data_IF_469560517511
#
_entry.id   IF_469560517511
#
_cell.length_a   1.000
_cell.length_b   1.000
_cell.length_c   1.000
_cell.angle_alpha   90.00
_cell.angle_beta   90.00
_cell.angle_gamma   90.00
#
_symmetry.space_group_name_H-M   'P 1'
#
loop_
_entity.id
_entity.type
_entity.pdbx_description
1 polymer ?
#
# COMPACT_ATOMS: atom_id res chain seq x y z
N UNK A 1 6.00 -2.27 -17.27
CA UNK A 1 5.19 -2.21 -15.81
C UNK A 1 4.74 -0.69 -15.98
N UNK A 2 3.52 -0.72 -15.09
CA UNK A 2 2.71 0.27 -15.55
C UNK A 2 3.34 1.38 -14.52
N UNK A 3 3.20 2.89 -15.42
CA UNK A 3 3.35 3.77 -14.22
C UNK A 3 2.06 4.81 -14.75
N UNK A 4 1.47 5.66 -14.29
CA UNK A 4 0.61 6.51 -13.89
C UNK A 4 1.65 8.28 -13.34
N UNK A 5 1.17 9.42 -14.09
CA UNK A 5 1.56 10.25 -13.53
C UNK A 5 0.40 11.34 -12.95
N UNK A 6 0.76 12.04 -12.12
CA UNK A 6 -0.25 13.13 -11.42
C UNK A 6 0.55 14.37 -10.93
N UNK A 7 -0.36 15.08 -11.05
CA UNK A 7 0.07 17.01 -11.46
C UNK A 7 -1.55 17.48 -10.32
N UNK A 8 -0.30 18.19 -9.34
CA UNK A 8 -1.41 18.91 -8.26
C UNK A 8 -0.21 20.23 -8.13
N UNK A 9 -1.53 21.57 -8.31
CA UNK A 9 -0.92 22.86 -8.00
C UNK A 9 -0.52 22.59 -6.69
N UNK A 10 0.93 23.63 -6.20
CA UNK A 10 0.96 24.25 -5.32
C UNK A 10 1.72 25.16 -5.04
N UNK A 11 2.22 26.23 -3.87
CA UNK A 11 2.31 27.84 -4.04
C UNK A 11 2.89 28.06 -4.80
N UNK A 12 3.83 28.02 -5.86
CA UNK A 12 4.63 28.68 -6.40
C UNK A 12 4.65 27.56 -7.73
N UNK A 13 3.89 26.73 -8.37
CA UNK A 13 3.83 26.18 -9.78
C UNK A 13 3.48 24.72 -9.39
N UNK A 14 3.21 23.98 -9.32
CA UNK A 14 3.21 22.47 -10.35
C UNK A 14 4.18 21.32 -9.51
N UNK A 15 3.67 20.39 -8.61
CA UNK A 15 4.45 19.01 -8.40
C UNK A 15 3.72 17.95 -9.54
N UNK A 16 5.10 17.35 -9.80
CA UNK A 16 4.41 16.23 -11.44
C UNK A 16 5.20 15.36 -11.26
N UNK A 17 4.77 13.90 -11.16
CA UNK A 17 5.36 13.06 -10.50
C UNK A 17 4.99 12.05 -11.45
N UNK A 18 5.94 11.51 -11.92
CA UNK A 18 6.42 10.16 -12.78
C UNK A 18 6.37 9.11 -11.69
N UNK A 19 5.24 8.14 -11.65
CA UNK A 19 5.18 7.19 -10.70
C UNK A 19 4.88 5.54 -11.04
N UNK A 20 5.54 4.65 -10.37
CA UNK A 20 5.22 3.09 -11.08
C UNK A 20 4.15 2.80 -9.58
N UNK A 21 3.43 1.83 -10.17
CA UNK A 21 2.07 1.56 -9.50
C UNK A 21 2.85 0.26 -8.10
N UNK A 22 3.46 -0.96 -9.42
CA UNK A 22 4.61 -1.37 -8.27
C UNK A 22 5.24 -2.14 -9.15
N UNK A 23 6.19 -2.51 -8.81
CA UNK A 23 7.71 -3.19 -9.42
C UNK A 23 8.40 -4.38 -8.45
N UNK A 24 8.52 -5.64 -8.88
CA UNK A 24 9.64 -6.52 -8.70
C UNK A 24 10.74 -6.70 -9.94
N UNK A 25 11.74 -6.70 -9.99
CA UNK A 25 12.70 -5.94 -8.62
C UNK A 25 12.27 -4.05 -8.85
N UNK A 26 12.50 -3.47 -7.82
CA UNK A 26 12.27 -2.22 -7.88
C UNK A 26 13.15 -1.41 -9.00
N UNK A 27 12.43 -0.27 -9.42
CA UNK A 27 12.41 0.33 -11.07
C UNK A 27 13.41 1.71 -10.48
N UNK A 28 14.76 2.06 -10.80
CA UNK A 28 15.45 3.11 -10.48
C UNK A 28 14.62 4.56 -10.36
N UNK A 29 14.27 5.28 -9.76
CA UNK A 29 13.65 6.50 -10.13
C UNK A 29 14.18 7.13 -10.92
N UNK A 30 14.91 7.33 -11.48
CA UNK A 30 16.03 8.00 -12.82
C UNK A 30 15.45 7.31 -13.77
N UNK A 31 14.84 5.88 -14.14
CA UNK A 31 14.56 5.64 -15.31
C UNK A 31 13.22 6.37 -15.80
N UNK A 32 12.20 6.78 -14.83
CA UNK A 32 10.94 7.47 -14.94
C UNK A 32 11.43 8.88 -15.20
N UNK A 33 12.09 9.40 -15.76
CA UNK A 33 12.51 10.67 -16.27
C UNK A 33 11.94 10.43 -17.79
N UNK A 34 12.22 9.90 -18.50
CA UNK A 34 11.53 9.90 -20.13
C UNK A 34 10.49 9.58 -19.86
N UNK A 35 9.93 8.65 -19.19
CA UNK A 35 8.24 8.71 -19.26
C UNK A 35 7.67 9.82 -18.93
N UNK A 36 8.09 10.82 -17.66
CA UNK A 36 7.71 12.43 -17.65
C UNK A 36 8.01 12.82 -18.76
N UNK A 37 9.09 13.08 -19.19
CA UNK A 37 9.51 14.16 -19.87
C UNK A 37 8.09 13.96 -21.39
N UNK A 38 8.37 12.89 -21.96
CA UNK A 38 7.42 12.23 -22.96
C UNK A 38 5.86 12.75 -23.06
N UNK A 39 4.95 12.39 -21.65
CA UNK A 39 3.98 13.00 -21.11
C UNK A 39 3.59 14.80 -21.07
N UNK A 40 4.88 14.93 -20.68
CA UNK A 40 5.02 16.27 -20.61
C UNK A 40 5.37 17.34 -22.26
N UNK A 41 5.79 16.45 -23.03
CA UNK A 41 5.67 16.72 -24.31
C UNK A 41 7.20 17.54 -24.52
N UNK A 42 8.10 16.91 -23.75
CA UNK A 42 9.63 17.52 -23.37
C UNK A 42 10.48 16.62 -23.93
N UNK A 43 11.86 17.16 -23.88
CA UNK A 43 13.27 16.37 -23.39
C UNK A 43 13.66 16.38 -22.14
N UNK A 44 13.75 14.75 -22.01
CA UNK A 44 14.04 14.79 -20.17
C UNK A 44 15.45 16.01 -19.56
N UNK A 45 15.99 16.65 -20.06
CA UNK A 45 17.24 17.31 -19.73
C UNK A 45 16.36 18.78 -19.68
N UNK A 46 15.50 18.90 -20.57
CA UNK A 46 14.97 20.40 -19.92
C UNK A 46 13.46 20.47 -18.85
N UNK A 47 13.01 19.19 -18.87
CA UNK A 47 13.00 18.76 -17.70
C UNK A 47 12.78 18.98 -16.50
N UNK A 48 14.66 18.22 -16.32
CA UNK A 48 15.70 18.99 -14.98
C UNK A 48 15.87 20.12 -14.88
N UNK A 49 16.04 20.80 -15.97
CA UNK A 49 16.61 22.13 -15.91
C UNK A 49 15.58 22.94 -15.52
N UNK A 50 14.30 22.92 -16.31
CA UNK A 50 13.10 23.82 -15.21
C UNK A 50 12.71 23.35 -14.27
N UNK A 51 13.08 21.92 -13.07
CA UNK A 51 12.62 21.83 -12.32
C UNK A 51 13.34 22.84 -10.88
N UNK A 52 12.44 23.59 -10.12
CA UNK A 52 13.00 23.84 -8.87
C UNK A 52 13.43 23.31 -8.12
N UNK A 53 12.74 21.83 -8.13
CA UNK A 53 13.08 21.40 -6.65
C UNK A 53 12.78 19.65 -7.67
N UNK A 54 13.84 18.48 -7.13
CA UNK A 54 13.52 17.06 -7.38
C UNK A 54 13.51 16.21 -6.71
N UNK A 55 12.80 15.55 -6.47
CA UNK A 55 12.93 14.47 -5.18
C UNK A 55 12.92 13.16 -5.84
N UNK A 56 13.23 11.93 -5.51
CA UNK A 56 13.62 10.51 -5.58
C UNK A 56 12.77 9.72 -4.57
N UNK A 57 11.68 9.14 -4.50
CA UNK A 57 11.03 8.33 -3.47
C UNK A 57 10.59 7.13 -3.84
N UNK A 58 11.38 6.26 -2.89
CA UNK A 58 11.09 5.02 -2.82
C UNK A 58 10.38 4.47 -1.98
N UNK A 59 9.19 3.79 -1.92
CA UNK A 59 8.06 3.58 -0.99
C UNK A 59 8.48 1.55 -1.09
N UNK A 60 8.79 1.03 0.01
CA UNK A 60 8.63 -0.54 0.19
C UNK A 60 7.33 -1.03 0.43
N UNK A 61 6.71 -1.45 -0.43
CA UNK A 61 5.63 -2.36 -0.52
C UNK A 61 5.66 -3.86 -0.43
N UNK A 62 4.64 -4.60 0.35
CA UNK A 62 4.86 -5.57 0.81
C UNK A 62 6.17 -5.96 1.56
N UNK A 63 6.55 -5.20 2.00
CA UNK A 63 7.86 -5.46 3.31
C UNK A 63 7.56 -5.54 4.67
N UNK A 64 8.51 -6.67 5.35
CA UNK A 64 8.17 -7.52 6.91
C UNK A 64 8.19 -6.25 7.37
N UNK A 65 6.75 -6.67 8.97
CA UNK A 65 6.68 -6.09 9.67
C UNK A 65 7.56 -6.14 11.16
N UNK A 66 7.76 -5.38 11.92
CA UNK A 66 8.98 -5.78 13.16
C UNK A 66 8.11 -6.69 13.79
N UNK A 67 9.36 -7.48 14.74
CA UNK A 67 8.74 -8.67 15.77
C UNK A 67 8.16 -7.66 16.74
N UNK A 68 7.20 -8.61 17.15
CA UNK A 68 6.74 -8.22 18.72
C UNK A 68 7.65 -8.44 19.78
N UNK A 69 8.67 -8.78 19.27
CA UNK A 69 9.64 -8.99 20.78
C UNK A 69 11.00 -7.86 20.59
N UNK A 70 10.42 -7.46 20.00
CA UNK A 70 11.47 -6.12 19.23
C UNK A 70 11.65 -4.91 20.79
N UNK A 71 12.83 -4.47 21.10
CA UNK A 71 12.46 -3.61 22.55
C UNK A 71 12.26 -2.28 22.08
N UNK A 72 11.97 -1.85 21.08
CA UNK A 72 11.61 -0.35 20.40
C UNK A 72 10.57 -0.85 19.29
N UNK A 73 9.24 -0.27 19.66
CA UNK A 73 8.34 -0.16 19.13
C UNK A 73 8.33 0.73 18.34
N UNK A 74 7.66 -0.07 17.10
CA UNK A 74 7.74 0.82 15.60
C UNK A 74 6.06 1.43 15.35
N UNK A 75 6.38 2.96 14.80
CA UNK A 75 5.17 3.05 14.84
C UNK A 75 4.95 3.98 13.06
N UNK A 76 3.69 3.41 12.81
CA UNK A 76 3.54 4.19 11.69
C UNK A 76 4.24 3.53 10.20
N UNK A 77 5.07 4.39 9.24
CA UNK A 77 5.94 3.73 8.32
C UNK A 77 6.69 2.96 8.24
N UNK A 78 7.28 2.86 9.68
CA UNK A 78 8.03 1.91 10.14
C UNK A 78 8.18 1.32 11.11
N UNK A 79 6.35 1.14 10.93
CA UNK A 79 5.83 -0.27 11.63
C UNK A 79 5.12 -0.79 10.56
N UNK A 80 5.08 -0.75 9.27
CA UNK A 80 4.63 -1.13 7.86
C UNK A 80 3.42 -0.62 8.02
N UNK A 81 2.77 0.55 8.38
CA UNK A 81 1.40 0.79 7.92
C UNK A 81 1.18 1.32 6.45
N UNK A 82 1.97 0.79 5.69
CA UNK A 82 2.16 1.29 3.93
C UNK A 82 1.24 0.29 3.47
N UNK A 83 0.37 0.72 3.00
CA UNK A 83 -0.98 -0.21 2.22
C UNK A 83 -0.60 -0.84 1.08
N UNK A 84 0.05 -2.10 0.82
CA UNK A 84 0.70 -2.87 -0.21
C UNK A 84 0.55 -2.67 -1.47
N UNK A 85 -0.72 -2.11 -2.01
CA UNK A 85 -0.86 -2.06 -3.26
C UNK A 85 -0.85 -0.15 -4.04
N UNK A 86 -0.71 0.74 -2.71
CA UNK A 86 -1.12 2.07 -2.82
C UNK A 86 -0.25 2.76 -2.38
N UNK A 87 1.01 1.91 -1.29
CA UNK A 87 1.76 2.88 -0.86
C UNK A 87 1.43 3.87 0.37
N UNK A 88 0.15 4.13 0.57
CA UNK A 88 -0.68 5.05 1.58
C UNK A 88 -0.70 4.80 2.91
N UNK A 89 -0.50 5.61 3.88
CA UNK A 89 0.35 5.36 5.48
C UNK A 89 -0.33 6.45 6.49
N UNK A 90 -0.33 7.52 6.21
CA UNK A 90 -0.70 8.57 6.30
C UNK A 90 -2.27 8.15 7.57
N UNK A 91 -3.22 8.08 6.92
CA UNK A 91 -4.09 7.93 7.14
C UNK A 91 -4.58 6.95 8.16
N UNK A 92 -3.57 5.82 8.20
CA UNK A 92 -3.27 4.46 8.80
C UNK A 92 -3.04 5.03 10.01
N UNK A 93 -2.04 5.33 9.82
CA UNK A 93 -1.37 6.26 11.09
C UNK A 93 -2.17 6.71 12.25
N UNK A 94 -2.67 7.87 11.32
CA UNK A 94 -3.39 8.74 12.07
C UNK A 94 -4.68 8.11 13.15
N UNK A 95 -5.08 7.01 12.39
CA UNK A 95 -6.39 6.16 12.90
C UNK A 95 -5.80 5.19 14.03
N UNK A 96 -5.09 5.09 13.91
CA UNK A 96 -4.19 4.52 14.79
C UNK A 96 -3.41 4.97 16.34
N UNK A 97 -3.33 6.07 15.76
CA UNK A 97 -2.44 6.82 17.24
C UNK A 97 -3.67 6.90 18.77
N UNK A 98 -4.43 7.34 18.60
CA UNK A 98 -5.42 7.29 20.18
C UNK A 98 -5.32 5.57 20.81
N UNK A 99 -4.96 4.55 20.09
CA UNK A 99 -5.18 3.28 20.43
C UNK A 99 -4.26 3.15 20.83
N UNK A 100 -2.83 3.56 19.76
CA UNK A 100 -1.31 3.32 20.50
C UNK A 100 -0.95 3.93 21.85
N UNK A 101 -1.27 5.24 21.97
CA UNK A 101 -1.31 6.09 22.76
C UNK A 101 -1.51 5.67 24.21
N UNK A 102 -2.73 5.08 24.08
CA UNK A 102 -3.45 4.74 25.27
C UNK A 102 -2.65 2.94 26.08
N UNK A 103 -2.52 2.39 24.47
CA UNK A 103 -1.51 1.34 25.21
C UNK A 103 -0.41 1.89 26.29
N UNK A 104 0.40 2.74 24.94
CA UNK A 104 1.41 3.34 25.95
C UNK A 104 1.13 4.02 27.35
N UNK A 105 0.51 4.61 27.92
CA UNK A 105 0.19 4.89 28.68
C UNK A 105 -0.07 4.25 30.09
N UNK A 106 -0.77 2.94 29.59
CA UNK A 106 -1.28 1.68 30.80
C UNK A 106 -0.23 1.18 30.77
N UNK A 107 0.97 1.12 29.55
CA UNK A 107 2.06 0.44 30.22
C UNK A 107 3.52 1.35 31.29
N UNK A 108 3.13 3.00 30.93
CA UNK A 108 3.81 3.41 31.68
C UNK A 108 3.26 3.65 33.21
N UNK A 109 1.96 3.22 33.28
CA UNK A 109 1.60 3.15 34.50
C UNK A 109 1.71 1.87 35.56
N UNK A 110 1.46 1.02 34.74
CA UNK A 110 1.95 -0.59 35.43
C UNK A 110 2.85 -0.65 35.72
N UNK A 111 3.91 -0.04 35.07
CA UNK A 111 5.51 -0.74 35.24
C UNK A 111 6.31 0.51 35.51
N UNK A 112 6.47 0.94 36.15
CA UNK A 112 7.13 2.66 36.22
C UNK A 112 8.98 1.99 36.15
N UNK A 113 9.85 2.60 35.46
CA UNK A 113 10.92 2.51 34.60
C UNK A 113 11.10 1.09 33.73
N UNK A 114 10.21 0.16 33.61
CA UNK A 114 10.16 -0.81 33.13
C UNK A 114 9.03 -1.12 32.07
N UNK A 115 9.22 -0.40 31.10
CA UNK A 115 7.93 -0.78 30.00
C UNK A 115 7.83 -2.02 28.90
N UNK A 116 6.93 -3.19 28.85
CA UNK A 116 6.80 -4.19 28.48
C UNK A 116 6.37 -3.65 27.07
N UNK A 117 7.01 -3.91 26.27
CA UNK A 117 6.72 -3.07 24.57
C UNK A 117 5.61 -4.05 23.89
N UNK A 118 5.15 -5.07 24.52
CA UNK A 118 4.35 -6.04 23.66
C UNK A 118 2.82 -6.03 23.92
N UNK A 119 2.54 -5.57 24.60
CA UNK A 119 1.19 -4.63 24.75
C UNK A 119 0.74 -3.77 23.48
N UNK A 120 2.07 -2.91 23.54
CA UNK A 120 2.07 -1.43 22.59
C UNK A 120 2.22 -2.02 21.52
N UNK A 121 3.17 -3.02 20.72
CA UNK A 121 3.30 -3.80 19.72
C UNK A 121 1.93 -4.18 19.38
N UNK A 122 1.44 -4.88 19.99
CA UNK A 122 -0.51 -5.36 19.94
C UNK A 122 -0.83 -4.30 19.87
N UNK A 123 -1.06 -3.47 19.88
CA UNK A 123 -1.96 -2.11 19.66
C UNK A 123 -1.22 -1.38 18.41
N UNK A 124 -0.86 -1.59 17.80
CA UNK A 124 0.15 -1.06 16.62
C UNK A 124 -0.09 -2.50 15.95
N UNK A 125 0.05 -3.29 16.01
CA UNK A 125 -1.01 -4.61 15.29
C UNK A 125 -1.53 -5.37 15.41
N UNK A 126 -2.94 -5.22 15.34
CA UNK A 126 -3.48 -6.19 15.86
C UNK A 126 -4.60 -7.32 15.43
N UNK A 127 -4.62 -8.01 15.70
CA UNK A 127 -4.39 -9.79 15.01
C UNK A 127 -5.46 -9.74 13.77
N UNK A 128 -6.57 -8.96 14.08
CA UNK A 128 -7.75 -8.41 12.70
C UNK A 128 -6.81 -7.78 11.42
N UNK A 129 -5.74 -7.03 11.83
CA UNK A 129 -5.00 -5.86 10.91
C UNK A 129 -3.93 -6.96 10.19
N UNK A 130 -3.45 -7.75 10.98
CA UNK A 130 -2.49 -9.02 10.86
C UNK A 130 -3.38 -9.75 9.63
N UNK A 131 -4.31 -10.00 10.29
CA UNK A 131 -5.29 -10.92 8.89
C UNK A 131 -5.44 -9.84 7.43
N UNK A 132 -5.78 -8.94 7.71
CA UNK A 132 -6.24 -7.73 6.52
C UNK A 132 -4.89 -7.59 5.69
N UNK A 133 -3.60 -7.34 6.39
CA UNK A 133 -2.92 -7.68 5.51
C UNK A 133 -2.40 -8.78 4.86
N UNK A 134 -2.03 -10.03 4.67
CA UNK A 134 -2.25 -10.72 4.19
C UNK A 134 -3.09 -10.87 2.61
N UNK A 135 -4.29 -10.33 3.00
CA UNK A 135 -5.33 -10.39 1.88
C UNK A 135 -4.50 -8.96 0.81
N UNK A 136 -4.36 -7.78 1.29
CA UNK A 136 -3.57 -7.05 0.38
C UNK A 136 -1.95 -7.17 0.17
N UNK A 137 -1.73 -8.13 0.83
CA UNK A 137 -0.29 -8.65 -0.13
C UNK A 137 -0.48 -9.71 -0.84
N UNK A 138 -1.35 -10.43 -1.13
CA UNK A 138 -2.32 -11.40 -1.99
C UNK A 138 -2.44 -9.99 -3.25
N UNK A 139 -3.36 -9.29 -2.86
CA UNK A 139 -3.75 -8.16 -4.00
C UNK A 139 -2.24 -7.49 -4.76
N UNK A 140 -1.63 -6.91 -3.89
CA UNK A 140 -0.16 -7.08 -4.81
C UNK A 140 0.47 -7.75 -5.23
N UNK A 141 0.77 -9.19 -5.13
CA UNK A 141 1.05 -10.21 -6.07
C UNK A 141 0.21 -10.18 -7.77
N UNK A 142 -1.12 -9.95 -6.90
CA UNK A 142 -2.00 -10.16 -8.47
C UNK A 142 -1.38 -8.42 -9.44
N UNK A 143 -1.69 -7.84 -8.67
CA UNK A 143 -0.91 -6.79 -9.45
C UNK A 143 0.41 -6.81 -9.76
N UNK A 144 1.32 -7.25 -9.55
CA UNK A 144 2.66 -7.67 -9.84
C UNK A 144 2.74 -8.65 -10.92
N UNK A 145 1.73 -9.56 -11.26
CA UNK A 145 1.35 -10.19 -12.50
C UNK A 145 0.59 -9.66 -13.82
N UNK A 146 -0.32 -8.72 -13.71
CA UNK A 146 -1.09 -7.78 -14.60
C UNK A 146 0.04 -7.48 -15.41
N UNK A 147 -0.52 -7.37 -16.75
CA UNK A 147 0.04 -6.46 -17.86
C UNK A 147 -0.52 -5.00 -17.72
N UNK A 148 0.09 -4.49 -18.49
CA UNK A 148 -0.66 -2.74 -18.71
C UNK A 148 -2.34 -2.58 -18.81
N UNK A 149 -2.37 -3.64 -20.01
CA UNK A 149 -4.30 -3.45 -19.94
C UNK A 149 -4.66 -4.05 -19.05
N UNK A 150 -4.01 -5.00 -18.59
CA UNK A 150 -5.01 -6.07 -17.22
C UNK A 150 -4.92 -5.09 -16.02
N UNK A 151 -3.56 -4.78 -15.84
CA UNK A 151 -4.06 -2.84 -14.64
C UNK A 151 -5.08 -2.11 -14.75
N UNK A 152 -5.34 -1.46 -16.36
CA UNK A 152 -6.79 -1.02 -16.83
C UNK A 152 -7.61 -1.28 -16.26
N UNK A 153 -8.18 -3.11 -16.51
CA UNK A 153 -9.30 -3.27 -16.58
C UNK A 153 -9.45 -3.98 -15.21
N UNK A 154 -8.28 -4.24 -14.71
CA UNK A 154 -8.43 -4.06 -13.17
C UNK A 154 -8.87 -3.01 -12.44
N UNK A 155 -8.07 -1.94 -12.39
CA UNK A 155 -8.71 -0.40 -11.73
C UNK A 155 -10.06 0.26 -12.14
N UNK A 156 -10.58 -0.41 -13.51
CA UNK A 156 -11.57 0.54 -14.07
C UNK A 156 -12.85 -0.71 -13.63
N UNK A 157 -12.90 -1.77 -13.23
CA UNK A 157 -13.73 -2.48 -12.41
C UNK A 157 -13.85 -2.58 -10.48
N UNK A 158 -12.08 -2.58 -10.15
CA UNK A 158 -12.47 -1.53 -8.71
C UNK A 158 -12.80 -0.13 -8.46
N UNK A 159 -12.53 0.88 -9.25
CA UNK A 159 -13.68 1.44 -9.23
C UNK A 159 -14.79 1.94 -9.40
N UNK A 160 -15.54 0.95 -10.38
CA UNK A 160 -16.81 0.58 -10.50
C UNK A 160 -17.86 0.21 -9.40
N UNK A 161 -16.88 -0.28 -8.15
CA UNK A 161 -17.37 -0.49 -7.06
C UNK A 161 -17.83 0.37 -6.11
N UNK A 162 -18.40 0.63 -5.08
CA UNK A 162 -19.37 1.72 -4.16
C UNK A 162 -18.05 2.00 -3.87
N UNK A 163 -17.87 3.44 -3.16
CA UNK A 163 -17.22 4.18 -2.95
C UNK A 163 -16.94 3.59 -1.14
N UNK A 164 -17.84 3.25 -0.51
CA UNK A 164 -17.76 2.17 0.57
C UNK A 164 -16.73 0.99 0.59
N UNK A 165 -17.00 0.87 -0.54
CA UNK A 165 -16.66 -0.67 -0.54
C UNK A 165 -14.65 -1.02 -1.31
N UNK A 166 -14.57 0.15 -2.42
CA UNK A 166 -13.24 0.33 -2.71
C UNK A 166 -12.27 1.22 -1.59
N UNK A 167 -12.89 2.01 -0.69
CA UNK A 167 -12.45 2.87 0.12
C UNK A 167 -12.43 1.87 1.57
N UNK A 168 -13.18 0.49 2.03
CA UNK A 168 -12.91 -0.37 2.60
C UNK A 168 -11.53 -0.79 2.29
N UNK A 169 -11.53 -1.56 1.36
CA UNK A 169 -10.14 -2.76 0.71
C UNK A 169 -8.92 -1.46 1.19
N UNK A 170 -8.91 0.24 0.83
CA UNK A 170 -7.66 0.95 0.92
C UNK A 170 -7.24 1.20 2.47
N UNK A 171 -7.60 0.49 3.45
CA UNK A 171 -7.69 0.67 4.87
C UNK A 171 -7.20 -0.75 5.20
N UNK A 172 -6.08 -0.01 5.98
CA UNK A 172 -5.07 -1.51 6.67
C UNK A 172 -5.79 -1.59 7.85
N UNK A 173 -6.78 -1.55 8.70
CA UNK A 173 -7.29 -1.47 9.81
C UNK A 173 -9.07 -2.06 9.73
N UNK A 174 -9.16 -2.24 8.03
CA UNK A 174 -10.91 -2.94 7.60
C UNK A 174 -10.87 -4.19 8.03
N UNK A 175 -11.78 -4.63 9.30
CA UNK A 175 -11.65 -6.31 8.92
C UNK A 175 -11.73 -7.11 7.80
N UNK A 176 -10.63 -8.37 8.59
CA UNK A 176 -10.59 -9.33 7.15
C UNK A 176 -11.24 -9.65 6.25
N UNK A 177 -12.66 -10.18 7.41
CA UNK A 177 -14.39 -10.87 6.40
C UNK A 177 -14.34 -9.69 5.49
N UNK A 178 -14.63 -8.62 5.81
CA UNK A 178 -14.71 -6.89 5.21
C UNK A 178 -14.29 -7.19 3.64
N UNK A 179 -13.04 -6.92 4.05
CA UNK A 179 -12.11 -7.37 2.98
C UNK A 179 -11.97 -8.23 1.37
N UNK A 180 -12.18 -9.48 2.01
CA UNK A 180 -12.38 -10.71 1.22
C UNK A 180 -13.95 -10.32 0.93
N UNK A 181 -15.07 -9.75 1.42
CA UNK A 181 -16.01 -9.78 0.62
C UNK A 181 -15.99 -8.65 -0.88
N UNK A 182 -15.15 -7.85 -0.18
CA UNK A 182 -15.20 -6.44 -1.33
C UNK A 182 -14.14 -7.10 -2.43
N UNK A 183 -13.36 -7.89 -2.18
CA UNK A 183 -12.16 -8.90 -2.86
C UNK A 183 -13.26 -9.88 -3.99
N UNK A 184 -14.15 -10.41 -3.38
CA UNK A 184 -14.80 -11.41 -3.81
C UNK A 184 -16.06 -10.86 -5.24
N UNK A 185 -16.51 -9.16 -4.15
CA UNK A 185 -17.10 -8.34 -5.23
C UNK A 185 -16.59 -8.23 -6.63
N UNK A 186 -15.57 -7.96 -5.95
CA UNK A 186 -14.42 -6.98 -7.56
C UNK A 186 -13.92 -8.30 -8.46
N UNK A 187 -14.02 -9.81 -8.12
CA UNK A 187 -13.46 -10.49 -8.69
C UNK A 187 -15.19 -11.10 -9.54
N UNK A 188 -16.39 -11.30 -9.26
CA UNK A 188 -17.39 -11.05 -9.74
C UNK A 188 -17.64 -10.31 -10.73
N UNK A 189 -17.79 -8.56 -10.50
CA UNK A 189 -17.78 -7.77 -11.34
C UNK A 189 -16.95 -8.00 -12.53
N UNK A 190 -15.64 -8.57 -12.54
CA UNK A 190 -14.53 -8.75 -13.15
C UNK A 190 -15.29 -9.22 -14.89
N UNK A 191 -14.54 -8.71 -16.21
CA UNK A 191 -14.57 -9.28 -17.10
C UNK A 191 -13.82 -10.99 -16.68
N UNK A 192 -14.26 -12.00 -18.06
CA UNK A 192 -13.62 -13.37 -17.92
C UNK A 192 -12.14 -13.49 -18.23
N UNK A 193 -11.90 -12.40 -18.80
CA UNK A 193 -10.43 -12.84 -18.83
C UNK A 193 -9.96 -12.43 -17.84
N UNK A 194 -9.54 -11.13 -17.58
CA UNK A 194 -9.24 -10.74 -15.77
C UNK A 194 -9.79 -12.03 -14.89
N UNK A 195 -11.22 -12.38 -14.14
CA UNK A 195 -11.08 -13.74 -13.72
C UNK A 195 -10.46 -14.60 -14.08
N UNK A 196 -9.82 -15.16 -15.13
CA UNK A 196 -9.15 -16.31 -15.41
C UNK A 196 -7.73 -16.01 -14.55
N UNK A 197 -7.47 -14.50 -15.17
CA UNK A 197 -6.00 -13.98 -14.68
C UNK A 197 -5.92 -14.34 -13.22
N UNK A 198 -6.98 -13.69 -12.09
CA UNK A 198 -7.13 -13.50 -10.86
C UNK A 198 -6.93 -15.19 -10.81
N UNK A 199 -7.61 -15.74 -10.59
CA UNK A 199 -8.25 -17.23 -10.15
C UNK A 199 -6.71 -18.09 -10.58
N UNK A 200 -6.07 -18.17 -12.36
CA UNK A 200 -5.24 -19.17 -12.75
C UNK A 200 -4.16 -19.16 -11.86
N UNK A 201 -3.11 -18.47 -11.44
CA UNK A 201 -2.28 -17.47 -10.81
C UNK A 201 -1.36 -18.24 -9.03
N UNK A 202 -2.50 -18.20 -8.56
CA UNK A 202 -1.65 -18.84 -7.13
C UNK A 202 -2.78 -19.65 -6.07
N UNK A 203 -3.15 -20.86 -6.87
CA UNK A 203 -3.28 -21.74 -5.66
C UNK A 203 -1.94 -21.77 -4.42
N UNK A 204 -1.37 -22.03 -4.52
CA UNK A 204 0.19 -21.94 -3.51
C UNK A 204 0.41 -20.03 -3.18
N UNK A 205 0.15 -19.02 -3.29
CA UNK A 205 -0.20 -17.90 -2.51
C UNK A 205 -1.28 -18.29 -1.39
N UNK A 206 -2.05 -18.38 -2.52
CA UNK A 206 -3.47 -19.16 -1.21
C UNK A 206 -3.00 -19.69 -0.31
N UNK A 207 -2.77 -21.19 -0.32
CA UNK A 207 -2.15 -21.85 0.86
C UNK A 207 -1.80 -21.44 1.40
N UNK A 208 -0.23 -20.57 1.04
CA UNK A 208 1.20 -20.09 2.02
C UNK A 208 0.09 -19.07 3.07
N UNK A 209 -0.66 -18.35 2.40
CA UNK A 209 -1.39 -17.12 3.02
C UNK A 209 -2.56 -17.50 3.92
N UNK A 210 -2.55 -19.18 4.06
CA UNK A 210 -3.95 -19.57 4.98
C UNK A 210 -3.18 -20.38 6.03
N UNK A 211 -1.64 -20.54 6.09
CA UNK A 211 -1.21 -21.34 6.98
C UNK A 211 -0.72 -20.04 8.47
N UNK A 212 -1.06 -20.87 9.63
CA UNK A 212 -1.29 -19.68 10.76
C UNK A 212 0.39 -19.69 10.84
#
# INVERSE_FOLDING_TARGET
>A
VTTFCYSLPVRDGWLVEETVLAARPAIEPIALLPRLAARLGRHPDSVLADAVRTEYVRIPLGGSRPGPDQPIVAFGAAAGYVHAATGFSVAASIRAAPRVAAAVGLALESSPGTVDPAPIAEAVWTAPMRRTRVLHDFGLEVLLDLDDDEVRAFFDAFFELSIVDWSAYLRVDTPPGEVSAVMARLFRSSSWQLRRRLAGRNPASLARMLRP
#
